data_IF_338324093698
#
_entry.id   IF_338324093698
#
_cell.length_a   1.000
_cell.length_b   1.000
_cell.length_c   1.000
_cell.angle_alpha   90.00
_cell.angle_beta   90.00
_cell.angle_gamma   90.00
#
_symmetry.space_group_name_H-M   'P 1'
#
loop_
_entity.id
_entity.type
_entity.pdbx_description
1 polymer ?
#
# COMPACT_ATOMS: atom_id res chain seq x y z
N UNK A 1 6.09 -11.69 -6.84
CA UNK A 1 4.49 -11.54 -6.24
C UNK A 1 4.76 -12.55 -4.96
N UNK A 2 3.84 -12.28 -4.22
CA UNK A 2 4.36 -12.40 -2.49
C UNK A 2 3.80 -13.94 -2.44
N UNK A 3 4.51 -14.74 -2.41
CA UNK A 3 3.77 -16.43 -2.11
C UNK A 3 4.17 -16.99 -0.79
N UNK A 4 3.81 -18.35 -0.76
CA UNK A 4 3.92 -18.34 0.85
C UNK A 4 5.53 -18.73 1.22
N UNK A 5 6.62 -19.17 0.28
CA UNK A 5 8.11 -19.38 0.23
C UNK A 5 8.53 -18.00 0.61
N UNK A 6 8.36 -16.64 -0.17
CA UNK A 6 8.77 -15.49 0.67
C UNK A 6 8.07 -15.39 2.14
N UNK A 7 6.74 -15.70 2.34
CA UNK A 7 6.22 -15.28 3.22
C UNK A 7 7.78 -16.19 4.65
N UNK A 8 7.73 -17.01 4.17
CA UNK A 8 8.26 -17.84 5.11
C UNK A 8 9.86 -17.59 5.29
N UNK A 9 10.36 -17.52 4.19
CA UNK A 9 11.64 -16.43 4.11
C UNK A 9 11.89 -15.48 5.36
N UNK A 10 10.85 -14.18 4.84
CA UNK A 10 11.05 -13.55 5.82
C UNK A 10 10.81 -13.61 7.20
N UNK A 11 10.24 -14.54 8.04
CA UNK A 11 9.40 -14.83 8.89
C UNK A 11 9.88 -16.27 9.47
N UNK A 12 11.56 -16.79 9.19
CA UNK A 12 11.48 -18.46 9.79
C UNK A 12 11.40 -18.67 11.05
N UNK A 13 11.44 -17.95 12.05
CA UNK A 13 10.88 -18.03 13.74
C UNK A 13 9.52 -17.84 13.79
N UNK A 14 8.93 -18.69 14.70
CA UNK A 14 7.58 -18.64 14.89
C UNK A 14 7.45 -17.08 15.52
N UNK A 15 8.51 -16.81 16.50
CA UNK A 15 8.58 -15.87 17.46
C UNK A 15 8.25 -14.44 16.75
N UNK A 16 8.60 -14.31 15.44
CA UNK A 16 8.56 -13.29 14.75
C UNK A 16 7.48 -13.00 14.04
N UNK A 17 6.97 -13.78 13.71
CA UNK A 17 5.77 -14.26 12.66
C UNK A 17 4.68 -13.13 13.25
N UNK A 18 4.40 -11.96 12.09
CA UNK A 18 3.26 -11.20 12.23
C UNK A 18 1.98 -11.78 12.97
N UNK A 19 1.15 -11.28 13.83
CA UNK A 19 -0.09 -12.09 14.35
C UNK A 19 -1.55 -12.05 12.97
N UNK A 20 -0.76 -11.28 12.25
CA UNK A 20 -1.94 -10.71 10.83
C UNK A 20 -0.90 -10.28 9.63
N UNK A 21 -1.32 -11.18 8.33
CA UNK A 21 -0.75 -10.13 7.62
C UNK A 21 -1.69 -10.04 6.36
N UNK A 22 -2.24 -8.86 5.72
CA UNK A 22 -3.28 -8.44 5.02
C UNK A 22 -2.57 -8.50 3.54
N UNK A 23 -3.10 -8.97 2.23
CA UNK A 23 -2.65 -9.23 1.28
C UNK A 23 -3.79 -9.15 0.30
N UNK A 24 -4.23 -8.25 -0.47
CA UNK A 24 -4.68 -8.04 -1.41
C UNK A 24 -5.38 -9.74 -1.79
N UNK A 25 -4.80 -10.46 -2.39
CA UNK A 25 -5.11 -11.92 -2.91
C UNK A 25 -5.08 -12.66 -1.39
N UNK A 26 -4.88 -12.41 -0.26
CA UNK A 26 -4.58 -13.42 0.46
C UNK A 26 -5.36 -15.01 0.11
N UNK A 27 -6.55 -15.34 -0.15
CA UNK A 27 -7.13 -16.57 -0.63
C UNK A 27 -6.13 -17.18 -1.60
N UNK A 28 -5.80 -16.52 -1.86
CA UNK A 28 -4.74 -17.55 -3.21
C UNK A 28 -3.19 -17.70 -2.52
N UNK A 29 -3.08 -16.72 -1.56
CA UNK A 29 -1.54 -17.44 -0.87
C UNK A 29 -2.35 -18.30 0.33
N UNK A 30 -3.21 -18.19 0.51
CA UNK A 30 -3.83 -19.38 1.84
C UNK A 30 -4.58 -20.75 1.14
N UNK A 31 -4.89 -20.91 -0.07
CA UNK A 31 -5.27 -22.07 -1.06
C UNK A 31 -3.87 -22.66 -1.21
N UNK A 32 -2.89 -21.88 -1.16
CA UNK A 32 -1.24 -22.82 -2.05
C UNK A 32 -0.74 -22.90 -0.54
N UNK A 33 -0.82 -22.56 0.39
CA UNK A 33 -0.74 -22.77 1.86
C UNK A 33 -1.25 -23.92 2.49
N UNK A 34 -2.48 -24.37 2.22
CA UNK A 34 -3.29 -25.50 2.47
C UNK A 34 -2.77 -26.58 1.78
N UNK A 35 -3.00 -26.47 0.24
CA UNK A 35 -2.07 -27.21 -0.78
C UNK A 35 -0.77 -27.76 -0.40
N UNK A 36 0.03 -27.26 0.18
CA UNK A 36 1.45 -27.18 0.54
C UNK A 36 1.22 -28.07 2.30
N UNK A 37 0.21 -27.79 2.24
CA UNK A 37 0.33 -28.33 3.92
C UNK A 37 1.36 -27.07 5.05
N UNK A 38 1.61 -26.17 4.77
CA UNK A 38 2.14 -24.94 5.27
C UNK A 38 1.59 -24.65 6.58
N UNK A 39 0.10 -24.62 6.21
CA UNK A 39 -1.10 -23.67 6.62
C UNK A 39 -1.22 -24.34 8.13
N UNK A 40 -0.79 -25.27 8.61
CA UNK A 40 -1.06 -26.45 9.63
C UNK A 40 -0.24 -25.68 10.71
N UNK A 41 0.69 -25.00 10.17
CA UNK A 41 1.96 -24.52 11.33
C UNK A 41 1.93 -23.16 11.59
N UNK A 42 1.70 -22.48 10.42
CA UNK A 42 0.95 -20.69 10.32
C UNK A 42 0.42 -20.35 11.17
N UNK A 43 -1.19 -21.35 10.96
CA UNK A 43 -2.72 -20.72 11.77
C UNK A 43 -2.54 -20.62 13.17
N UNK A 44 -1.43 -21.37 13.83
CA UNK A 44 -1.02 -21.03 15.05
C UNK A 44 -0.67 -19.54 15.53
N UNK A 45 0.26 -18.87 14.82
CA UNK A 45 0.93 -17.69 15.09
C UNK A 45 0.10 -16.43 14.22
N UNK A 46 -0.37 -16.93 12.84
CA UNK A 46 -0.73 -16.12 11.78
C UNK A 46 -1.94 -16.20 11.58
N UNK A 47 -2.77 -14.64 11.31
CA UNK A 47 -4.35 -15.08 10.46
C UNK A 47 -3.71 -14.00 9.65
N UNK A 48 -4.23 -14.20 8.36
CA UNK A 48 -4.54 -14.13 6.93
C UNK A 48 -5.46 -13.18 6.57
N UNK A 49 -5.56 -11.92 6.32
CA UNK A 49 -6.47 -10.78 6.41
C UNK A 49 -6.81 -10.54 4.36
N UNK A 50 -7.76 -10.73 4.29
CA UNK A 50 -8.41 -10.87 2.69
C UNK A 50 -8.73 -9.56 2.75
N UNK A 51 -7.98 -8.27 1.75
CA UNK A 51 -8.73 -7.38 1.33
C UNK A 51 -10.82 -7.40 1.36
N UNK A 52 -11.21 -6.62 1.29
CA UNK A 52 -12.60 -6.60 1.64
C UNK A 52 -13.23 -6.06 0.25
N UNK A 53 -12.67 -5.67 -1.05
CA UNK A 53 -12.66 -5.41 -2.47
C UNK A 53 -12.73 -7.06 -3.09
N UNK A 54 -11.68 -7.82 -2.74
CA UNK A 54 -11.70 -9.09 -3.32
C UNK A 54 -12.62 -9.90 -3.01
N UNK A 55 -13.68 -9.52 -1.89
CA UNK A 55 -14.51 -10.65 -1.74
C UNK A 55 -15.64 -10.44 -2.83
N UNK A 56 -16.08 -9.77 -3.53
CA UNK A 56 -17.05 -9.31 -4.81
C UNK A 56 -16.53 -10.18 -5.57
N UNK A 57 -15.87 -10.80 -5.90
CA UNK A 57 -15.21 -11.13 -6.75
C UNK A 57 -15.39 -13.39 -6.03
N UNK A 58 -15.62 -13.30 -5.24
CA UNK A 58 -15.50 -14.98 -4.43
C UNK A 58 -16.23 -15.79 -4.58
N UNK A 59 -16.27 -16.94 -4.55
CA UNK A 59 -17.46 -17.87 -4.08
C UNK A 59 -17.75 -18.22 -2.51
N UNK A 60 -18.58 -18.30 -2.07
CA UNK A 60 -19.03 -18.61 -1.02
C UNK A 60 -17.99 -19.27 -0.05
N UNK A 61 -17.58 -20.40 -1.19
CA UNK A 61 -16.90 -21.52 -0.50
C UNK A 61 -15.62 -21.04 -0.21
N UNK A 62 -15.03 -20.08 -0.85
CA UNK A 62 -13.78 -19.85 -0.70
C UNK A 62 -13.26 -19.43 0.97
N UNK A 63 -12.44 -19.66 1.50
CA UNK A 63 -12.15 -19.53 3.03
C UNK A 63 -11.35 -17.92 3.04
N UNK A 64 -11.74 -17.12 2.90
CA UNK A 64 -11.41 -15.96 2.60
C UNK A 64 -11.78 -15.23 3.55
N UNK A 65 -11.69 -15.38 4.57
CA UNK A 65 -11.83 -14.46 6.22
C UNK A 65 -11.15 -15.00 7.46
N UNK A 66 -10.42 -14.94 7.76
CA UNK A 66 -9.53 -15.58 9.25
C UNK A 66 -9.43 -14.36 9.99
N UNK A 67 -9.66 -13.43 9.57
CA UNK A 67 -10.24 -12.47 10.79
C UNK A 67 -10.87 -13.15 11.79
N UNK A 68 -10.69 -13.12 13.01
CA UNK A 68 -11.39 -13.34 14.75
C UNK A 68 -12.69 -12.56 14.39
N UNK A 69 -13.67 -13.61 14.39
CA UNK A 69 -15.13 -13.40 14.85
C UNK A 69 -15.65 -12.83 15.63
N UNK A 70 -14.63 -12.02 16.97
CA UNK A 70 -14.69 -12.01 17.89
C UNK A 70 -14.14 -10.46 18.60
N UNK A 71 -14.10 -9.54 19.51
CA UNK A 71 -13.37 -8.67 20.02
C UNK A 71 -12.13 -9.12 20.38
N UNK A 72 -11.41 -10.01 19.69
CA UNK A 72 -9.70 -10.31 20.74
C UNK A 72 -9.03 -9.83 19.60
N UNK A 73 -9.43 -9.17 18.58
CA UNK A 73 -8.59 -8.54 17.78
C UNK A 73 -9.12 -6.83 17.57
N UNK A 74 -9.28 -5.96 18.75
CA UNK A 74 -10.26 -4.54 18.58
C UNK A 74 -9.44 -4.18 17.39
N UNK A 75 -8.38 -3.45 16.96
CA UNK A 75 -7.87 -3.04 15.56
C UNK A 75 -8.15 -3.70 14.79
N UNK A 76 -9.09 -4.47 14.60
CA UNK A 76 -9.34 -5.27 13.13
C UNK A 76 -10.62 -5.19 13.00
N UNK A 77 -11.77 -5.68 14.30
CA UNK A 77 -13.12 -6.21 14.15
C UNK A 77 -13.22 -5.45 15.46
N UNK A 78 -14.63 -3.87 15.54
CA UNK A 78 -15.10 -3.50 16.26
C UNK A 78 -16.83 -3.99 16.49
N UNK A 79 -17.10 -3.56 17.54
CA UNK A 79 -18.78 -4.02 17.71
C UNK A 79 -19.48 -2.45 18.26
N UNK A 80 -20.67 -2.69 17.42
CA UNK A 80 -21.61 -1.46 17.27
C UNK A 80 -23.19 -1.55 17.60
N UNK A 81 -23.53 -1.30 18.16
CA UNK A 81 -25.17 -1.63 18.57
C UNK A 81 -25.57 -1.09 17.26
N UNK A 82 -26.66 -1.39 16.48
CA UNK A 82 -27.71 -1.02 15.57
C UNK A 82 -28.55 -0.20 15.88
N UNK A 83 -29.38 0.19 14.97
CA UNK A 83 -30.66 0.74 15.50
C UNK A 83 -31.68 0.09 15.86
N UNK A 84 -31.76 -1.06 15.89
CA UNK A 84 -32.25 -2.39 16.09
C UNK A 84 -31.84 -3.07 17.46
N UNK A 85 -31.01 -2.45 17.94
CA UNK A 85 -30.29 -3.05 19.17
C UNK A 85 -29.81 -4.77 19.25
N UNK A 86 -29.59 -4.87 17.84
CA UNK A 86 -28.41 -5.81 17.44
C UNK A 86 -27.11 -5.72 17.39
N UNK A 87 -26.37 -6.49 17.88
CA UNK A 87 -24.96 -6.22 18.20
C UNK A 87 -24.44 -6.57 16.55
N UNK A 88 -23.87 -5.41 16.03
CA UNK A 88 -23.00 -5.87 14.46
C UNK A 88 -21.57 -5.40 14.77
N UNK A 89 -20.90 -6.57 14.22
CA UNK A 89 -19.06 -6.55 14.17
C UNK A 89 -18.69 -5.78 13.04
N UNK A 90 -18.34 -4.44 12.96
CA UNK A 90 -17.65 -3.85 11.93
C UNK A 90 -16.14 -4.39 11.45
N UNK A 91 -15.26 -3.94 10.56
CA UNK A 91 -14.02 -4.12 10.14
C UNK A 91 -13.41 -2.84 10.38
N UNK A 92 -12.59 -2.22 11.63
CA UNK A 92 -12.40 -1.62 12.36
C UNK A 92 -10.75 -0.99 11.35
N UNK A 93 -10.21 -1.89 10.60
CA UNK A 93 -8.71 -1.86 9.84
C UNK A 93 -9.64 -1.58 8.22
N UNK A 94 -9.08 -0.45 7.66
CA UNK A 94 -9.25 0.06 6.77
C UNK A 94 -8.09 -0.16 5.82
N UNK A 95 -8.06 -1.24 4.78
CA UNK A 95 -7.35 -1.68 4.00
C UNK A 95 -6.90 -0.51 2.75
N UNK A 96 -7.74 0.00 2.32
CA UNK A 96 -7.69 1.11 1.32
C UNK A 96 -6.76 2.30 1.94
N UNK A 97 -6.96 2.77 3.45
CA UNK A 97 -6.19 3.83 3.63
C UNK A 97 -4.68 3.48 4.10
N UNK A 98 -4.43 1.76 4.19
CA UNK A 98 -3.16 1.16 3.58
C UNK A 98 -2.67 1.30 2.52
N UNK A 99 -3.44 0.84 1.70
CA UNK A 99 -3.07 1.36 0.40
C UNK A 99 -2.65 2.50 -0.34
N UNK A 100 -3.17 3.83 0.47
CA UNK A 100 -2.90 5.17 0.02
C UNK A 100 -1.50 5.17 0.96
N UNK A 101 -1.04 4.69 1.99
CA UNK A 101 -0.38 4.40 2.87
C UNK A 101 0.99 3.87 1.95
N UNK A 102 1.07 2.59 1.59
CA UNK A 102 1.84 2.10 0.73
C UNK A 102 2.09 2.97 -0.44
N UNK A 103 1.29 3.41 -1.03
CA UNK A 103 1.37 4.53 -2.39
C UNK A 103 2.34 5.43 -1.92
N UNK A 104 2.06 5.81 -0.92
CA UNK A 104 2.61 7.29 -0.28
C UNK A 104 3.89 6.74 -0.09
N UNK A 105 4.40 5.60 0.76
CA UNK A 105 5.62 4.75 0.95
C UNK A 105 6.14 4.39 -0.40
N UNK A 106 5.85 4.39 -1.36
CA UNK A 106 6.59 4.10 -2.90
C UNK A 106 7.79 5.26 -3.18
N UNK A 107 7.78 5.99 -2.34
CA UNK A 107 8.82 7.29 -3.16
C UNK A 107 10.06 7.24 -1.98
N UNK A 108 10.12 6.00 -0.99
CA UNK A 108 11.02 5.52 -0.08
C UNK A 108 11.21 4.15 -0.32
N UNK A 109 10.85 3.60 -1.65
CA UNK A 109 11.17 2.14 -1.70
C UNK A 109 12.41 1.81 -1.65
N UNK A 110 13.39 2.37 -2.28
CA UNK A 110 15.03 2.41 -2.34
C UNK A 110 15.91 1.92 -1.35
N UNK A 111 15.38 2.97 0.27
CA UNK A 111 15.62 3.04 1.12
C UNK A 111 15.02 1.87 2.24
N UNK A 112 13.71 2.04 2.23
CA UNK A 112 12.86 0.75 2.67
C UNK A 112 13.43 -0.85 2.53
N UNK A 113 13.93 -0.97 1.21
CA UNK A 113 14.24 -2.10 0.89
C UNK A 113 15.71 -2.93 1.54
N UNK A 114 16.52 -1.47 1.69
CA UNK A 114 18.15 -1.60 2.36
C UNK A 114 17.89 -2.20 4.16
N UNK A 115 17.06 -1.79 4.62
CA UNK A 115 16.85 -1.48 6.33
C UNK A 115 16.49 -2.94 6.74
N UNK A 116 17.20 -3.04 8.19
CA UNK A 116 16.99 -4.58 9.04
C UNK A 116 15.17 -4.35 8.96
N UNK A 117 14.65 -5.34 9.44
CA UNK A 117 13.39 -5.29 9.99
C UNK A 117 12.86 -4.46 11.41
N UNK A 118 14.18 -4.14 12.38
CA UNK A 118 14.33 -3.31 13.32
C UNK A 118 13.90 -2.17 12.80
N UNK A 119 14.98 -2.02 12.35
CA UNK A 119 14.91 -0.17 11.58
C UNK A 119 14.06 0.54 10.81
N UNK A 120 13.48 -0.34 10.36
CA UNK A 120 11.99 0.04 9.32
C UNK A 120 11.30 0.17 10.09
N UNK A 121 10.70 -0.70 11.21
CA UNK A 121 9.88 -0.38 12.56
C UNK A 121 10.21 0.91 13.05
N UNK A 122 11.38 1.35 13.68
CA UNK A 122 11.49 2.80 13.69
C UNK A 122 11.69 3.55 13.16
N UNK A 123 12.28 3.82 11.32
CA UNK A 123 11.66 4.45 10.37
C UNK A 123 10.71 4.64 10.19
N UNK A 124 9.32 3.87 10.19
CA UNK A 124 8.31 3.79 9.91
C UNK A 124 7.47 4.48 10.62
N UNK A 125 7.75 4.19 11.75
CA UNK A 125 7.13 5.24 13.11
C UNK A 125 7.87 6.52 12.99
N UNK A 126 8.80 6.51 13.12
CA UNK A 126 9.28 8.00 12.93
C UNK A 126 8.83 8.77 11.99
N UNK A 127 8.54 8.66 10.68
CA UNK A 127 7.92 8.87 9.06
C UNK A 127 6.50 9.55 9.41
N UNK A 128 5.70 8.77 10.50
CA UNK A 128 4.31 8.52 10.26
C UNK A 128 4.39 9.89 10.92
N UNK A 129 4.89 10.19 12.13
CA UNK A 129 4.88 11.03 13.46
C UNK A 129 5.30 12.57 12.89
N UNK A 130 6.48 12.25 12.29
CA UNK A 130 6.62 13.88 11.51
C UNK A 130 5.76 14.11 10.65
N UNK A 131 4.98 13.13 9.28
CA UNK A 131 4.47 13.52 8.33
C UNK A 131 2.41 13.78 9.11
N UNK A 132 2.39 13.23 9.96
CA UNK A 132 1.03 13.59 11.00
C UNK A 132 0.98 15.19 11.43
N UNK A 133 2.76 15.86 12.14
CA UNK A 133 2.71 16.74 12.57
C UNK A 133 3.23 18.05 11.52
N UNK A 134 3.46 17.27 10.67
CA UNK A 134 3.46 18.17 9.47
C UNK A 134 1.90 19.04 8.66
N UNK A 135 1.17 18.03 8.72
CA UNK A 135 -0.39 18.23 7.94
C UNK A 135 -1.08 18.76 8.94
N UNK A 136 -0.95 18.05 10.42
CA UNK A 136 -1.65 19.42 11.30
C UNK A 136 -1.03 20.13 11.39
N UNK A 137 0.11 20.98 11.04
CA UNK A 137 0.78 22.49 11.12
C UNK A 137 0.44 23.58 9.70
N UNK A 138 0.16 22.46 8.94
CA UNK A 138 -0.59 22.81 7.48
C UNK A 138 -1.93 23.53 7.63
N UNK A 139 -2.93 22.43 8.42
CA UNK A 139 -4.14 22.71 8.64
C UNK A 139 -4.51 23.61 9.56
N UNK A 140 -3.91 24.08 10.78
CA UNK A 140 -4.00 25.00 11.36
C UNK A 140 -3.16 26.14 10.74
N UNK A 141 -2.28 26.55 9.93
CA UNK A 141 -2.15 27.79 9.33
C UNK A 141 -3.00 28.33 8.09
N UNK A 142 -3.62 26.71 7.41
CA UNK A 142 -4.27 27.15 6.54
C UNK A 142 -6.15 27.85 7.02
N UNK A 143 -6.46 27.60 8.22
CA UNK A 143 -7.49 28.15 9.17
C UNK A 143 -7.08 29.48 9.46
N UNK A 144 -6.02 29.51 9.93
CA UNK A 144 -5.82 31.35 10.27
C UNK A 144 -5.33 32.07 9.10
N UNK A 145 -5.34 31.59 7.65
CA UNK A 145 -5.38 32.83 6.68
C UNK A 145 -6.72 33.06 6.56
N UNK A 146 -7.75 32.28 6.20
CA UNK A 146 -9.04 32.21 6.10
C UNK A 146 -10.11 33.04 7.30
N UNK A 147 -9.58 33.86 8.06
CA UNK A 147 -9.70 34.05 9.22
C UNK A 147 -9.11 36.14 9.41
N UNK A 148 -8.10 36.27 8.06
CA UNK A 148 -7.65 37.52 8.11
C UNK A 148 -8.18 38.58 6.52
N UNK A 149 -9.03 37.79 5.81
CA UNK A 149 -9.64 38.68 4.93
C UNK A 149 -11.04 39.57 5.25
N UNK A 150 -10.80 39.90 5.98
CA UNK A 150 -12.10 40.85 7.03
C UNK A 150 -11.78 42.17 6.97
N UNK A 151 -10.22 42.54 6.41
CA UNK A 151 -9.99 43.79 6.97
C UNK A 151 -8.74 44.57 6.39
N UNK A 152 -9.26 45.11 4.93
CA UNK A 152 -8.06 45.67 4.51
C UNK A 152 -8.53 45.92 3.04
N UNK A 153 -9.02 46.47 2.34
CA UNK A 153 -9.55 47.04 1.22
C UNK A 153 -8.94 48.37 0.66
N UNK A 154 -7.76 48.89 1.07
CA UNK A 154 -7.33 50.34 0.19
C UNK A 154 -6.36 49.81 -1.08
N UNK A 155 -6.84 49.79 -2.26
CA UNK A 155 -5.76 49.90 -3.32
C UNK A 155 -4.80 51.00 -3.45
N UNK A 156 -4.08 52.05 -4.47
CA UNK A 156 -3.57 51.27 -5.94
C UNK A 156 -1.88 51.73 -5.85
N UNK A 157 -1.22 50.72 -6.28
CA UNK A 157 -0.14 51.02 -7.95
C UNK A 157 0.99 51.98 -7.65
N UNK A 158 1.85 50.98 -7.79
CA UNK A 158 2.71 51.36 -9.46
C UNK A 158 4.43 51.10 -9.22
N UNK A 159 4.77 51.43 -10.54
CA UNK A 159 5.74 51.49 -10.80
C UNK A 159 6.91 49.57 -10.85
N UNK A 160 7.17 48.61 -12.16
CA UNK A 160 7.95 49.27 -13.26
C UNK A 160 9.59 49.24 -12.90
N UNK A 161 10.00 47.96 -13.39
CA UNK A 161 11.41 48.40 -13.79
C UNK A 161 11.75 46.48 -15.09
N UNK A 162 11.57 46.96 -16.49
CA UNK A 162 12.21 45.93 -16.94
C UNK A 162 13.69 45.24 -17.23
N UNK A 163 14.31 44.72 -18.06
CA UNK A 163 14.50 44.11 -19.18
C UNK A 163 15.62 42.91 -19.09
N UNK A 164 15.38 41.76 -19.79
CA UNK A 164 16.26 41.44 -21.28
C UNK A 164 17.68 40.76 -20.83
N UNK A 165 17.91 39.66 -21.22
CA UNK A 165 18.00 39.15 -22.82
C UNK A 165 18.37 37.76 -22.36
N UNK A 166 17.72 37.19 -23.48
CA UNK A 166 17.83 36.14 -24.89
C UNK A 166 19.02 35.31 -24.79
N UNK A 167 18.30 33.86 -25.21
CA UNK A 167 18.59 33.37 -26.46
C UNK A 167 19.50 32.32 -26.40
N UNK A 168 19.67 31.00 -27.06
CA UNK A 168 19.48 30.18 -28.18
C UNK A 168 19.12 28.88 -27.48
N UNK A 169 18.07 28.49 -28.53
CA UNK A 169 17.66 27.41 -29.77
C UNK A 169 19.09 26.99 -30.01
N UNK A 170 18.66 25.47 -30.39
CA UNK A 170 17.69 24.66 -31.38
C UNK A 170 17.98 23.30 -31.67
N UNK A 171 17.64 22.26 -31.58
CA UNK A 171 17.21 21.57 -32.68
C UNK A 171 18.32 20.59 -33.80
N UNK A 172 17.92 19.27 -33.84
CA UNK A 172 17.05 18.88 -35.49
C UNK A 172 17.37 17.27 -35.22
N UNK A 173 16.43 16.36 -35.07
CA UNK A 173 15.96 15.13 -36.18
C UNK A 173 16.64 14.97 -37.03
N UNK A 174 16.76 13.32 -37.49
CA UNK A 174 15.63 12.36 -37.71
C UNK A 174 16.30 11.24 -38.41
N UNK A 175 15.67 10.17 -38.93
CA UNK A 175 16.06 9.46 -39.80
C UNK A 175 15.88 7.73 -39.39
N UNK A 176 16.21 6.61 -40.03
CA UNK A 176 15.01 5.87 -40.17
C UNK A 176 15.59 4.97 -40.64
N UNK A 177 14.88 3.64 -41.11
CA UNK A 177 14.88 2.31 -41.93
C UNK A 177 16.08 1.46 -40.91
N UNK A 178 15.85 0.33 -41.26
CA UNK A 178 14.72 -0.90 -41.76
C UNK A 178 15.32 -2.44 -41.81
N UNK A 179 14.58 -3.51 -42.09
CA UNK A 179 14.56 -4.43 -42.58
C UNK A 179 14.96 -6.01 -41.47
N UNK A 180 14.86 -6.66 -41.50
CA UNK A 180 13.88 -8.20 -42.30
C UNK A 180 14.23 -8.88 -41.69
N UNK A 181 13.51 -10.09 -41.63
CA UNK A 181 13.60 -12.08 -41.81
C UNK A 181 14.50 -12.53 -41.36
N UNK A 182 14.71 -14.05 -40.41
CA UNK A 182 13.80 -15.42 -41.43
C UNK A 182 14.58 -16.23 -40.61
N UNK A 183 13.58 -16.97 -39.95
CA UNK A 183 14.52 -18.88 -39.87
C UNK A 183 14.90 -19.34 -39.13
N UNK A 184 15.21 -20.59 -38.52
CA UNK A 184 14.71 -21.29 -38.72
C UNK A 184 14.52 -22.40 -37.05
N UNK A 185 13.85 -23.74 -37.62
CA UNK A 185 13.35 -24.61 -36.79
C UNK A 185 14.74 -25.42 -35.98
N UNK A 186 13.98 -26.13 -35.04
CA UNK A 186 14.79 -27.48 -34.46
C UNK A 186 13.42 -28.49 -33.53
N UNK A 187 12.68 -29.02 -33.94
CA UNK A 187 12.35 -29.98 -33.15
C UNK A 187 13.66 -31.24 -32.67
N UNK A 188 13.38 -31.44 -31.27
CA UNK A 188 13.76 -33.04 -30.86
C UNK A 188 13.21 -33.68 -29.75
N UNK A 189 12.21 -34.51 -30.37
CA UNK A 189 11.63 -35.52 -29.30
C UNK A 189 12.62 -36.83 -29.30
N UNK A 190 12.93 -36.70 -27.73
CA UNK A 190 13.32 -37.89 -27.20
C UNK A 190 12.35 -38.53 -25.50
N UNK A 191 11.60 -39.56 -26.21
CA UNK A 191 10.92 -40.28 -24.64
C UNK A 191 12.01 -41.35 -24.59
N UNK A 192 11.94 -41.48 -23.35
CA UNK A 192 12.11 -42.54 -22.44
C UNK A 192 12.26 -42.54 -21.20
#
# INVERSE_FOLDING_TARGET
MLDVHHIEHLFPNKDERPAYICIDKACQVFKTAVTLKFWNEWKQTTRFIVDSYHYTNHKATDECNLAPKDVSAPNLVGEKVDENENLIQYREFNTQVYEQLNAWLGGYESILKQMTSKNFNWFIHSMLVYHVKHVLGRLSSSQNEDSIDDESSEEEKSSASSNSSQSSSQTTQSDENSDSTDSSDDEMHVSD
#
